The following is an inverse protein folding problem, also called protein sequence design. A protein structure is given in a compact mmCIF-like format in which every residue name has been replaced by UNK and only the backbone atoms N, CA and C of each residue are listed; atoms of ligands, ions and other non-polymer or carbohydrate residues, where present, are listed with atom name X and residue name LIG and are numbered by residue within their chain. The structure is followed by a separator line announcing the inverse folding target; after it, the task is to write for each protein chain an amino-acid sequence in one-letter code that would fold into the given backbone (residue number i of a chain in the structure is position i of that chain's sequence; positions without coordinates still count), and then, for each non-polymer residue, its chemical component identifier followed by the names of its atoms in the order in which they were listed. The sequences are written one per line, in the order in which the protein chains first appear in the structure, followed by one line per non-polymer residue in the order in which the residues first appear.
data_IF_708925864722
#
_entry.id   IF_708925864722
#
_cell.length_a   1.000
_cell.length_b   1.000
_cell.length_c   1.000
_cell.angle_alpha   90.00
_cell.angle_beta   90.00
_cell.angle_gamma   90.00
#
_symmetry.space_group_name_H-M   'P 1'
#
loop_
_entity.id
_entity.type
_entity.pdbx_description
1 polymer ?
#
# COMPACT_ATOMS: atom_id res chain seq x y z
N UNK A 1 60.81 22.61 -4.05
CA UNK A 1 60.42 22.07 -5.12
C UNK A 1 60.07 20.27 -4.65
N UNK A 2 59.09 20.35 -4.62
CA UNK A 2 57.96 19.85 -4.65
C UNK A 2 58.53 17.97 -5.18
N UNK A 3 58.37 16.93 -5.18
CA UNK A 3 57.12 16.07 -5.74
C UNK A 3 56.66 14.49 -5.01
N UNK A 4 56.02 14.79 -4.26
CA UNK A 4 54.80 13.22 -3.54
C UNK A 4 54.62 12.77 -4.22
N UNK A 5 54.77 11.74 -4.74
CA UNK A 5 54.53 10.69 -5.74
C UNK A 5 53.68 9.41 -5.20
N UNK A 6 52.44 9.66 -5.10
CA UNK A 6 51.95 8.31 -4.90
C UNK A 6 51.32 7.28 -4.91
N UNK A 7 52.19 6.10 -4.03
CA UNK A 7 51.23 4.87 -4.36
C UNK A 7 49.96 4.71 -3.23
N UNK A 8 48.92 4.58 -3.88
CA UNK A 8 47.82 3.61 -3.43
C UNK A 8 46.44 4.27 -4.01
N UNK A 9 45.69 2.72 -3.81
CA UNK A 9 44.55 2.65 -4.58
C UNK A 9 44.49 1.93 -6.26
N UNK A 10 44.56 0.77 -6.35
CA UNK A 10 43.78 0.31 -7.14
C UNK A 10 42.77 -0.54 -6.43
N UNK A 11 41.62 0.67 -6.79
CA UNK A 11 40.11 -0.06 -6.16
C UNK A 11 39.17 1.31 -7.30
N UNK A 12 37.75 0.55 -7.78
CA UNK A 12 37.53 0.94 -8.57
C UNK A 12 37.29 0.89 -10.09
N UNK A 13 36.83 -0.17 -10.29
CA UNK A 13 36.59 -0.75 -11.72
C UNK A 13 35.76 -1.20 -11.95
N UNK A 14 34.37 -2.04 -11.16
CA UNK A 14 33.73 -3.02 -10.94
C UNK A 14 32.25 -2.84 -10.46
N UNK A 15 32.28 -1.78 -10.66
CA UNK A 15 30.57 -1.19 -9.53
C UNK A 15 29.75 -1.13 -11.00
N UNK A 16 29.70 -0.91 -12.54
CA UNK A 16 29.06 -0.55 -13.36
C UNK A 16 27.80 -1.39 -14.25
N UNK A 17 27.37 -2.67 -13.57
CA UNK A 17 26.80 -3.95 -13.52
C UNK A 17 25.80 -3.86 -12.82
N UNK A 18 24.53 -3.66 -13.00
CA UNK A 18 23.11 -4.48 -12.64
C UNK A 18 22.80 -4.58 -11.31
N UNK A 19 21.81 -3.50 -10.82
CA UNK A 19 20.81 -3.45 -10.36
C UNK A 19 20.53 -2.04 -10.09
N UNK A 20 20.13 -1.56 -11.61
CA UNK A 20 19.51 0.31 -11.42
C UNK A 20 17.55 -0.43 -11.36
N UNK A 21 16.98 -0.94 -10.19
CA UNK A 21 15.91 -1.14 -9.97
C UNK A 21 15.62 0.44 -9.31
N UNK A 22 15.12 1.62 -9.78
CA UNK A 22 14.42 2.52 -8.90
C UNK A 22 13.88 2.27 -7.77
N UNK A 23 14.39 1.92 -6.72
CA UNK A 23 14.26 1.98 -5.33
C UNK A 23 13.42 3.21 -4.96
N UNK A 24 11.78 3.61 -5.15
CA UNK A 24 11.32 4.31 -4.34
C UNK A 24 11.24 4.23 -2.95
N UNK A 25 11.74 5.74 -2.79
CA UNK A 25 12.57 5.74 -1.18
C UNK A 25 10.73 5.64 -0.34
N UNK A 26 11.17 5.31 1.06
CA UNK A 26 9.93 4.77 1.78
C UNK A 26 9.27 6.11 1.82
N UNK A 27 9.42 7.20 1.22
CA UNK A 27 9.31 8.88 1.94
C UNK A 27 7.76 8.73 0.40
N UNK A 28 8.21 8.28 -0.72
CA UNK A 28 7.62 8.43 -1.70
C UNK A 28 6.93 7.33 -1.92
N UNK A 29 6.88 6.21 -1.08
CA UNK A 29 5.66 5.14 -0.96
C UNK A 29 4.55 5.34 -0.27
N UNK A 30 4.96 6.32 0.87
CA UNK A 30 3.89 6.33 1.64
C UNK A 30 2.98 7.72 1.00
N UNK A 31 3.60 8.72 0.38
CA UNK A 31 2.83 9.97 -0.06
C UNK A 31 2.57 9.86 -1.01
N UNK A 32 2.66 8.90 -1.79
CA UNK A 32 2.02 9.29 -3.77
C UNK A 32 1.00 7.78 -3.75
N UNK A 33 1.59 6.94 -3.03
CA UNK A 33 1.08 5.71 -2.99
C UNK A 33 0.28 4.99 -1.74
N UNK A 34 0.25 5.77 -0.57
CA UNK A 34 -0.85 5.50 0.66
C UNK A 34 -0.44 4.49 1.35
N UNK A 35 0.91 4.10 1.78
CA UNK A 35 1.12 2.35 1.40
C UNK A 35 1.01 1.22 0.73
N UNK A 36 0.18 1.54 0.07
CA UNK A 36 -0.40 0.42 -1.33
C UNK A 36 0.83 -0.18 -1.78
N UNK A 37 0.94 -1.80 -1.13
CA UNK A 37 2.06 -2.49 -2.11
C UNK A 37 1.53 -2.79 -3.33
N UNK A 38 0.26 -2.99 -3.85
CA UNK A 38 -0.26 -3.27 -5.28
C UNK A 38 -0.52 -1.75 -5.96
N UNK A 39 -0.55 -0.87 -5.68
CA UNK A 39 -0.83 0.20 -6.78
C UNK A 39 0.97 0.35 -6.94
N UNK A 40 2.49 0.44 -6.24
CA UNK A 40 3.35 0.38 -6.17
C UNK A 40 3.97 -0.60 -7.17
N UNK A 41 3.35 -2.10 -6.92
CA UNK A 41 3.64 -3.25 -7.56
C UNK A 41 2.89 -3.00 -9.38
N UNK A 42 1.92 -2.38 -9.49
CA UNK A 42 1.09 -1.74 -10.58
C UNK A 42 2.16 -0.25 -11.44
N UNK A 43 2.68 0.25 -10.94
CA UNK A 43 3.71 0.93 -11.23
C UNK A 43 4.71 0.30 -11.47
N UNK A 44 5.48 -0.25 -10.84
CA UNK A 44 6.60 -1.20 -11.48
C UNK A 44 6.70 -1.78 -11.99
N UNK A 45 5.12 -2.52 -12.94
CA UNK A 45 5.12 -3.39 -13.89
C UNK A 45 4.79 -2.53 -15.32
N UNK A 46 4.08 -1.49 -15.23
CA UNK A 46 3.77 -0.61 -16.17
C UNK A 46 5.46 0.20 -16.63
N UNK A 47 6.02 0.55 -15.70
CA UNK A 47 7.55 0.88 -16.03
C UNK A 47 8.76 -0.01 -16.66
N UNK A 48 8.44 -1.35 -16.12
CA UNK A 48 9.08 -2.65 -16.87
C UNK A 48 8.04 -2.57 -18.10
N UNK A 49 7.19 -2.95 -18.28
CA UNK A 49 6.50 -2.10 -19.67
C UNK A 49 6.70 -1.53 -20.29
N UNK A 50 6.69 -0.20 -20.05
CA UNK A 50 7.09 0.84 -20.79
C UNK A 50 9.16 1.01 -21.16
N UNK A 51 9.68 0.69 -20.33
CA UNK A 51 11.06 -0.14 -20.93
C UNK A 51 11.08 -0.97 -21.71
N UNK A 52 10.10 -2.16 -22.04
CA UNK A 52 10.16 -3.03 -22.83
C UNK A 52 9.79 -2.64 -24.21
N UNK A 53 9.03 -1.69 -24.53
CA UNK A 53 8.42 -1.47 -25.06
C UNK A 53 9.49 -0.16 -25.93
N UNK A 54 10.08 0.71 -25.27
CA UNK A 54 11.25 1.85 -25.50
C UNK A 54 12.16 0.77 -26.20
N UNK A 55 12.54 -0.41 -25.85
CA UNK A 55 13.59 -1.15 -26.40
C UNK A 55 13.26 -2.14 -27.66
N UNK A 56 12.16 -2.24 -28.12
CA UNK A 56 11.47 -2.47 -29.95
C UNK A 56 11.24 -1.32 -30.40
N UNK A 57 11.04 -0.50 -29.70
CA UNK A 57 10.89 0.56 -30.54
C UNK A 57 12.06 1.15 -31.68
N UNK A 58 13.13 0.73 -31.99
CA UNK A 58 14.15 0.97 -32.70
C UNK A 58 13.28 -0.23 -34.02
N UNK A 59 12.58 -1.19 -33.63
CA UNK A 59 12.23 -1.93 -35.57
C UNK A 59 11.34 -1.26 -35.69
N UNK A 60 10.17 0.02 -35.70
CA UNK A 60 9.51 0.47 -36.05
C UNK A 60 10.58 1.60 -37.17
N UNK A 61 11.45 1.77 -37.22
CA UNK A 61 12.11 2.70 -37.96
C UNK A 61 11.72 2.54 -39.94
N UNK A 62 10.63 1.59 -40.17
CA UNK A 62 10.26 1.62 -42.09
C UNK A 62 8.38 2.91 -41.23
N UNK A 63 8.08 3.34 -40.10
CA UNK A 63 7.03 3.57 -39.90
C UNK A 63 6.84 4.68 -38.76
N UNK A 64 7.58 5.87 -38.81
CA UNK A 64 7.79 7.04 -37.68
C UNK A 64 6.21 6.98 -37.14
N UNK A 65 4.86 7.03 -37.77
CA UNK A 65 3.69 6.98 -37.29
C UNK A 65 3.59 5.97 -36.13
N UNK A 66 4.18 5.06 -36.44
CA UNK A 66 3.89 3.61 -35.45
C UNK A 66 4.90 3.82 -34.10
N UNK A 67 5.91 4.27 -34.58
CA UNK A 67 7.30 4.54 -33.49
C UNK A 67 6.64 5.35 -32.71
N UNK A 68 6.15 6.74 -32.59
CA UNK A 68 5.61 7.81 -32.24
C UNK A 68 4.51 7.24 -31.30
N UNK A 69 3.28 6.72 -32.26
CA UNK A 69 2.65 6.15 -31.19
C UNK A 69 3.13 5.27 -30.39
N UNK A 70 4.11 4.07 -30.15
CA UNK A 70 4.80 3.75 -29.56
C UNK A 70 5.56 4.38 -28.05
N UNK A 71 6.13 5.36 -29.12
CA UNK A 71 6.73 5.89 -27.38
C UNK A 71 5.84 6.43 -27.05
N UNK A 72 4.64 7.62 -27.27
CA UNK A 72 3.99 8.40 -26.50
C UNK A 72 2.80 6.75 -25.51
N UNK A 73 2.77 5.92 -26.16
CA UNK A 73 2.03 4.75 -25.15
C UNK A 73 2.76 4.53 -24.13
N UNK A 74 4.25 4.26 -24.46
CA UNK A 74 5.12 3.72 -22.96
C UNK A 74 5.16 5.11 -22.09
N UNK A 75 5.30 5.99 -22.54
CA UNK A 75 5.22 7.50 -21.05
C UNK A 75 3.77 7.07 -21.08
N UNK A 76 2.47 7.21 -21.66
CA UNK A 76 1.21 7.35 -20.85
C UNK A 76 0.63 6.23 -19.70
N UNK A 77 1.45 5.18 -20.21
CA UNK A 77 1.25 3.94 -18.97
C UNK A 77 2.17 4.29 -17.67
N UNK A 78 3.23 5.31 -17.74
CA UNK A 78 4.01 5.53 -16.50
C UNK A 78 3.18 6.78 -15.95
N UNK A 79 2.82 7.49 -16.85
CA UNK A 79 2.06 8.12 -16.14
C UNK A 79 0.84 8.02 -15.46
N UNK A 80 0.01 7.53 -16.29
CA UNK A 80 -1.02 6.78 -16.04
C UNK A 80 -1.27 6.13 -14.70
N UNK A 81 0.12 5.39 -13.92
CA UNK A 81 0.40 4.69 -13.23
C UNK A 81 0.45 5.64 -12.06
N UNK A 82 0.81 6.57 -12.24
CA UNK A 82 0.72 7.83 -10.81
C UNK A 82 -0.26 8.66 -10.57
N UNK A 83 -1.32 8.21 -11.12
CA UNK A 83 -2.37 8.83 -11.12
C UNK A 83 -3.37 8.35 -9.85
N UNK A 84 -4.25 9.06 -9.14
CA UNK A 84 -5.46 8.72 -8.23
C UNK A 84 -5.73 7.65 -8.73
N UNK A 85 -6.35 6.20 -7.59
CA UNK A 85 -6.30 5.15 -8.22
C UNK A 85 -7.48 5.09 -9.15
N UNK A 86 -9.03 5.09 -9.57
CA UNK A 86 -9.63 5.59 -9.86
C UNK A 86 -9.31 5.92 -11.82
N UNK A 87 -8.87 6.99 -11.34
CA UNK A 87 -8.31 7.48 -12.63
C UNK A 87 -7.13 6.77 -13.67
N UNK A 88 -5.79 6.09 -12.63
CA UNK A 88 -5.06 5.07 -13.24
C UNK A 88 -5.29 4.02 -13.84
N UNK A 89 -6.50 3.63 -12.83
CA UNK A 89 -7.48 2.08 -13.47
C UNK A 89 -8.04 2.23 -15.12
N UNK A 90 -8.79 3.54 -15.39
CA UNK A 90 -9.04 3.78 -16.88
C UNK A 90 -8.28 4.07 -17.38
N UNK A 91 -7.53 4.90 -17.13
CA UNK A 91 -6.35 5.10 -18.09
C UNK A 91 -4.93 3.93 -18.53
N UNK A 92 -4.85 3.33 -17.41
CA UNK A 92 -4.16 2.03 -17.98
C UNK A 92 -4.77 1.48 -18.23
N UNK A 93 -6.19 1.13 -18.36
CA UNK A 93 -6.38 -0.29 -19.04
C UNK A 93 -6.99 0.31 -20.57
N UNK A 94 -6.99 1.60 -20.82
CA UNK A 94 -7.26 1.94 -22.31
C UNK A 94 -5.88 2.07 -22.85
N UNK A 95 -4.33 2.52 -22.49
CA UNK A 95 -3.11 2.75 -22.71
C UNK A 95 -2.86 1.22 -22.97
N UNK A 96 -3.10 0.20 -22.38
CA UNK A 96 -2.88 -0.85 -22.44
C UNK A 96 -3.47 -1.75 -24.03
N UNK A 97 -5.05 -1.33 -23.60
CA UNK A 97 -5.70 -1.83 -24.89
C UNK A 97 -4.92 -1.81 -26.35
N UNK A 98 -4.32 -0.40 -26.06
CA UNK A 98 -3.79 0.34 -27.39
C UNK A 98 -2.73 -0.59 -27.46
N UNK A 99 -2.16 -0.39 -26.72
CA UNK A 99 -0.63 -1.46 -26.85
C UNK A 99 -0.62 -2.61 -27.27
N UNK A 100 -1.35 -3.51 -26.34
CA UNK A 100 -2.03 -4.65 -27.46
C UNK A 100 -2.49 -4.71 -28.92
N UNK A 101 -3.30 -3.48 -29.44
CA UNK A 101 -3.53 -3.19 -31.00
C UNK A 101 -2.21 -3.03 -31.30
N UNK A 102 -1.39 -2.19 -30.90
CA UNK A 102 -0.25 -1.62 -31.91
C UNK A 102 0.60 -2.96 -31.92
N UNK A 103 1.21 -3.77 -30.56
CA UNK A 103 1.63 -5.19 -30.80
C UNK A 103 1.20 -6.40 -32.31
N UNK A 104 -0.03 -6.36 -31.95
CA UNK A 104 -0.80 -7.16 -33.39
C UNK A 104 -0.38 -6.35 -34.37
N UNK A 105 -0.85 -4.97 -34.77
CA UNK A 105 -0.19 -4.18 -35.91
C UNK A 105 1.27 -4.59 -36.45
N UNK A 106 2.27 -4.51 -35.34
CA UNK A 106 3.87 -4.55 -35.73
C UNK A 106 3.60 -5.99 -36.34
N UNK A 107 2.97 -6.81 -35.34
CA UNK A 107 3.18 -8.53 -36.05
C UNK A 107 2.85 -8.82 -37.42
N UNK A 108 1.44 -8.25 -37.35
CA UNK A 108 1.04 -8.63 -38.88
C UNK A 108 1.28 -7.38 -40.29
N UNK A 109 2.25 -6.60 -39.41
CA UNK A 109 3.28 -5.83 -40.91
C UNK A 109 4.47 -6.46 -40.73
N UNK A 110 4.82 -7.19 -40.14
CA UNK A 110 6.18 -7.89 -40.06
C UNK A 110 7.47 -6.72 -39.41
N UNK A 111 6.88 -5.63 -38.83
CA UNK A 111 7.95 -4.56 -38.18
C UNK A 111 8.47 -5.39 -36.92
N UNK A 112 7.72 -5.73 -36.19
CA UNK A 112 8.04 -7.09 -35.13
C UNK A 112 8.30 -8.47 -35.32
N UNK A 113 8.86 -9.24 -34.77
CA UNK A 113 9.20 -10.04 -34.32
C UNK A 113 7.80 -10.96 -33.88
N UNK A 114 7.05 -12.40 -34.16
CA UNK A 114 5.81 -12.91 -33.39
C UNK A 114 6.01 -12.89 -32.04
N UNK A 115 7.85 -13.88 -31.71
CA UNK A 115 7.37 -13.52 -30.20
C UNK A 115 7.98 -12.48 -29.62
N UNK A 116 8.47 -11.37 -29.77
CA UNK A 116 8.55 -10.08 -29.81
C UNK A 116 7.20 -9.70 -29.00
N UNK A 117 6.36 -9.33 -30.15
CA UNK A 117 5.17 -8.68 -30.32
C UNK A 117 4.20 -9.67 -28.95
N UNK A 118 4.26 -10.98 -28.92
CA UNK A 118 3.58 -11.85 -28.41
C UNK A 118 3.73 -11.80 -26.74
N UNK A 119 4.95 -11.69 -26.59
CA UNK A 119 5.70 -11.71 -25.43
C UNK A 119 5.23 -10.02 -24.93
N UNK A 120 5.30 -8.68 -25.37
CA UNK A 120 4.64 -7.40 -24.91
C UNK A 120 3.32 -7.57 -24.70
N UNK A 121 2.71 -7.99 -25.54
CA UNK A 121 1.05 -8.36 -25.40
C UNK A 121 0.45 -9.07 -24.50
N UNK A 122 1.12 -10.33 -23.89
CA UNK A 122 0.98 -11.19 -23.04
C UNK A 122 0.94 -10.42 -22.14
N UNK A 123 2.20 -9.31 -21.37
CA UNK A 123 2.46 -8.79 -20.15
C UNK A 123 1.22 -7.96 -20.11
N UNK A 124 1.05 -6.58 -21.11
CA UNK A 124 -0.17 -5.72 -21.18
C UNK A 124 -1.35 -6.50 -20.75
N UNK A 125 -1.40 -8.13 -21.08
CA UNK A 125 -3.13 -8.32 -20.50
C UNK A 125 -2.81 -8.51 -19.48
N UNK A 126 -1.60 -9.19 -18.73
CA UNK A 126 -1.69 -9.26 -17.33
C UNK A 126 -1.66 -8.71 -16.52
N UNK A 127 -0.91 -7.48 -16.77
CA UNK A 127 -0.90 -6.09 -16.23
C UNK A 127 -2.47 -5.54 -16.10
N UNK A 128 -3.22 -5.64 -17.06
CA UNK A 128 -4.11 -5.44 -17.34
C UNK A 128 -5.28 -6.24 -16.45
N UNK A 129 -5.28 -7.73 -16.07
CA UNK A 129 -6.29 -8.48 -15.56
C UNK A 129 -5.75 -8.00 -13.92
N UNK A 130 -4.34 -7.40 -13.78
CA UNK A 130 -4.42 -7.15 -11.84
C UNK A 130 -4.78 -5.39 -11.97
N UNK A 131 -5.12 -4.73 -12.07
CA UNK A 131 -5.67 -3.66 -12.34
C UNK A 131 -7.26 -3.67 -12.75
N UNK A 132 -7.75 -4.84 -13.03
CA UNK A 132 -8.67 -5.50 -13.24
C UNK A 132 -9.40 -5.60 -11.33
N UNK A 133 -8.57 -6.41 -11.09
CA UNK A 133 -8.97 -7.16 -10.08
C UNK A 133 -8.35 -6.28 -8.66
N UNK A 134 -7.92 -5.03 -8.73
CA UNK A 134 -7.53 -3.86 -7.51
C UNK A 134 -8.56 -3.50 -7.67
N UNK A 135 -9.33 -3.97 -5.97
CA UNK A 135 -10.26 -2.98 -5.31
C UNK A 135 -9.54 -2.19 -4.10
N UNK A 136 -9.69 -1.00 -4.31
CA UNK A 136 -8.76 0.19 -3.22
C UNK A 136 -9.11 -0.82 -2.15
N UNK A 137 -7.83 -0.44 -0.74
CA UNK A 137 -7.73 -0.91 0.38
C UNK A 137 -9.29 0.37 1.09
N UNK A 138 -10.53 -0.51 1.08
CA UNK A 138 -11.74 0.55 1.56
C UNK A 138 -11.79 0.71 3.14
N UNK A 139 -10.93 1.75 3.08
CA UNK A 139 -10.23 2.15 4.83
C UNK A 139 -12.04 1.94 5.18
N UNK A 140 -11.94 1.18 6.54
CA UNK A 140 -13.44 0.70 6.74
C UNK A 140 -14.39 2.48 7.15
N UNK A 141 -14.73 2.60 6.12
CA UNK A 141 -15.76 3.75 6.63
C UNK A 141 -16.66 2.94 7.18
N UNK A 142 -17.34 2.58 8.77
CA UNK A 142 -17.96 2.26 9.18
C UNK A 142 -19.31 3.09 8.53
N UNK A 143 -19.75 1.47 8.61
CA UNK A 143 -21.43 1.74 8.36
C UNK A 143 -22.29 2.76 7.75
N UNK A 144 -22.18 3.12 6.56
CA UNK A 144 -22.83 3.98 5.80
C UNK A 144 -24.06 3.34 6.10
N UNK A 145 -25.08 4.00 6.86
CA UNK A 145 -26.65 3.27 7.04
C UNK A 145 -26.53 2.63 5.76
N UNK A 146 -27.46 1.83 5.22
CA UNK A 146 -28.18 1.40 4.03
C UNK A 146 -29.64 2.23 3.87
N UNK A 147 -29.68 2.60 2.30
CA UNK A 147 -31.14 3.46 2.26
C UNK A 147 -32.42 2.81 3.36
N UNK A 148 -32.10 1.56 3.32
CA UNK A 148 -33.08 0.80 4.42
C UNK A 148 -33.53 1.82 5.86
N UNK A 149 -32.09 2.00 6.37
CA UNK A 149 -32.37 2.31 7.64
C UNK A 149 -32.52 3.83 7.58
N UNK A 150 -31.81 4.79 7.01
CA UNK A 150 -32.33 6.33 6.45
C UNK A 150 -33.64 6.43 6.44
N UNK A 151 -34.44 5.56 5.25
CA UNK A 151 -35.80 4.96 5.38
C UNK A 151 -37.03 4.77 6.82
N UNK A 152 -36.32 3.87 7.31
CA UNK A 152 -36.73 3.64 8.89
C UNK A 152 -36.73 4.65 9.65
N UNK A 153 -35.52 5.57 10.15
CA UNK A 153 -35.30 6.68 10.88
C UNK A 153 -36.47 7.98 9.98
N UNK A 154 -36.84 7.82 8.79
CA UNK A 154 -37.81 9.19 7.88
C UNK A 154 -39.14 8.64 8.50
N UNK A 155 -39.38 7.58 9.17
CA UNK A 155 -41.08 7.29 9.45
C UNK A 155 -41.14 7.14 11.14
N UNK A 156 -40.29 7.43 11.82
CA UNK A 156 -40.14 7.60 13.12
C UNK A 156 -39.96 9.15 13.21
N UNK A 157 -40.80 9.75 12.90
CA UNK A 157 -41.30 11.63 13.10
C UNK A 157 -41.04 12.07 14.59
N UNK A 158 -39.41 12.40 14.33
CA UNK A 158 -39.54 13.66 15.34
C UNK A 158 -38.63 14.61 14.92
N UNK A 159 -39.13 15.87 14.38
CA UNK A 159 -38.82 16.66 13.55
C UNK A 159 -37.65 17.75 14.71
N UNK A 160 -36.81 17.81 15.11
CA UNK A 160 -36.43 18.96 15.70
C UNK A 160 -35.23 19.51 15.19
N UNK A 161 -35.90 20.43 14.17
CA UNK A 161 -35.14 21.30 13.67
C UNK A 161 -34.46 22.56 14.39
N UNK A 162 -32.96 22.70 14.83
CA UNK A 162 -32.62 24.10 15.36
C UNK A 162 -31.94 24.86 14.36
N UNK A 163 -32.14 25.42 13.31
CA UNK A 163 -31.49 26.59 12.40
C UNK A 163 -31.63 27.55 13.22
N UNK A 164 -30.40 27.87 13.68
CA UNK A 164 -29.56 29.12 14.74
C UNK A 164 -29.56 30.01 13.57
N UNK A 165 -30.42 31.46 12.96
CA UNK A 165 -29.93 32.06 12.23
C UNK A 165 -29.28 32.88 12.84
N UNK A 166 -28.16 33.86 12.28
CA UNK A 166 -27.47 35.27 12.53
C UNK A 166 -27.80 36.09 12.54
N UNK A 167 -27.69 36.62 13.55
CA UNK A 167 -27.61 38.20 14.06
C UNK A 167 -26.85 39.09 14.94
N UNK A 168 -26.34 40.31 14.07
CA UNK A 168 -25.06 40.82 14.81
C UNK A 168 -25.61 42.46 15.68
N UNK A 169 -24.57 42.61 16.81
CA UNK A 169 -24.63 43.59 18.24
C UNK A 169 -23.15 43.28 19.15
N UNK A 170 -22.65 44.17 18.75
CA UNK A 170 -21.35 43.94 19.70
C UNK A 170 -21.78 45.53 20.94
N UNK A 171 -20.93 45.60 21.84
CA UNK A 171 -19.85 45.37 22.55
C UNK A 171 -19.87 45.38 24.00
N UNK A 172 -19.37 44.23 24.73
CA UNK A 172 -18.53 44.58 26.40
C UNK A 172 -18.92 45.31 27.66
N UNK A 173 -18.19 45.47 28.95
CA UNK A 173 -17.27 44.15 29.51
C UNK A 173 -17.32 43.91 30.37
N UNK A 174 -16.20 43.24 31.37
CA UNK A 174 -15.96 42.88 32.60
C UNK A 174 -16.08 41.59 32.91
N UNK A 175 -15.88 40.57 33.66
CA UNK A 175 -14.63 40.72 34.50
C UNK A 175 -13.75 39.31 34.86
N UNK A 176 -12.46 39.44 34.81
CA UNK A 176 -11.71 38.31 35.75
C UNK A 176 -11.69 36.81 36.08
N UNK A 177 -10.59 36.20 36.36
CA UNK A 177 -9.93 35.07 36.07
C UNK A 177 -9.31 34.30 37.26
N UNK A 178 -9.12 32.76 37.07
CA UNK A 178 -8.23 32.43 37.57
C UNK A 178 -8.79 30.50 37.33
N UNK A 179 -7.99 28.98 37.52
CA UNK A 179 -6.61 29.08 37.04
C UNK A 179 -6.75 27.28 36.81
N UNK A 180 -5.18 27.06 35.86
CA UNK A 180 -4.94 25.38 36.43
C UNK A 180 -5.48 24.08 36.26
N UNK A 181 -5.66 23.41 35.32
CA UNK A 181 -5.51 21.72 35.61
C UNK A 181 -5.10 20.73 34.35
N UNK A 182 -3.58 20.34 34.72
CA UNK A 182 -3.40 19.40 34.00
C UNK A 182 -3.64 18.00 34.11
N UNK A 183 -4.21 17.23 33.19
CA UNK A 183 -4.50 16.40 33.22
C UNK A 183 -3.89 15.42 31.81
N UNK A 184 -2.99 13.60 32.11
CA UNK A 184 -2.91 12.95 31.39
C UNK A 184 -3.88 11.95 30.90
N UNK A 185 -4.17 12.07 29.48
CA UNK A 185 -4.81 11.02 29.14
C UNK A 185 -4.97 9.62 29.59
N UNK A 186 -5.86 9.10 30.46
CA UNK A 186 -5.77 8.28 31.19
C UNK A 186 -6.46 6.99 29.54
N UNK A 187 -5.89 5.98 28.88
CA UNK A 187 -6.37 4.99 27.86
C UNK A 187 -7.51 4.39 28.70
N UNK A 188 -8.48 4.88 28.25
CA UNK A 188 -9.59 3.90 28.75
C UNK A 188 -9.99 2.18 27.61
N UNK A 189 -9.99 1.42 28.97
CA UNK A 189 -10.17 0.46 28.61
C UNK A 189 -11.18 -0.31 27.86
N UNK A 190 -11.27 -0.64 26.65
CA UNK A 190 -12.47 -1.10 25.61
C UNK A 190 -12.69 -2.83 25.85
N UNK A 191 -13.70 -2.94 25.78
CA UNK A 191 -13.73 -4.52 25.84
C UNK A 191 -13.55 -5.62 24.70
N UNK A 192 -13.11 -4.80 23.76
CA UNK A 192 -11.67 -6.04 22.42
C UNK A 192 -10.91 -5.90 22.85
N UNK A 193 -10.47 -5.55 24.23
CA UNK A 193 -8.66 -5.86 24.64
C UNK A 193 -8.42 -7.33 25.35
N UNK A 194 -9.90 -7.58 26.36
CA UNK A 194 -10.67 -8.91 26.21
C UNK A 194 -10.48 -10.04 25.61
N UNK A 195 -11.63 -9.61 24.62
CA UNK A 195 -11.92 -10.59 23.15
C UNK A 195 -10.30 -11.05 22.73
N UNK A 196 -9.62 -9.95 22.12
CA UNK A 196 -8.31 -10.44 21.80
C UNK A 196 -7.07 -11.08 22.38
N UNK A 197 -7.13 -10.73 23.57
CA UNK A 197 -6.43 -11.54 24.54
C UNK A 197 -7.17 -13.30 24.48
N UNK A 198 -7.97 -13.35 24.51
CA UNK A 198 -8.56 -15.02 24.88
C UNK A 198 -8.36 -15.78 23.50
N UNK A 199 -8.30 -14.93 22.51
CA UNK A 199 -7.98 -15.23 21.05
C UNK A 199 -6.57 -15.89 20.75
N UNK A 200 -5.53 -15.16 21.76
CA UNK A 200 -4.20 -15.44 21.58
C UNK A 200 -4.15 -17.08 22.74
N UNK A 201 -5.01 -16.87 23.43
CA UNK A 201 -4.60 -17.91 24.80
C UNK A 201 -5.56 -18.90 23.63
N UNK A 202 -6.49 -19.07 23.14
CA UNK A 202 -6.60 -20.37 22.27
C UNK A 202 -6.00 -20.67 21.41
N UNK A 203 -5.18 -20.31 20.40
CA UNK A 203 -4.20 -20.51 19.86
C UNK A 203 -3.07 -21.17 20.67
N UNK A 204 -2.48 -20.54 21.20
CA UNK A 204 -1.38 -21.17 22.23
C UNK A 204 -1.74 -22.62 22.63
N UNK A 205 -3.47 -22.74 23.30
CA UNK A 205 -3.54 -24.02 23.83
C UNK A 205 -3.92 -24.72 22.46
N UNK A 206 -4.04 -24.13 21.14
CA UNK A 206 -4.01 -25.18 20.04
C UNK A 206 -2.80 -25.61 19.79
N UNK A 207 -2.01 -24.75 19.49
CA UNK A 207 -0.51 -24.96 19.40
C UNK A 207 0.37 -25.57 19.79
N UNK A 208 0.17 -25.11 21.28
CA UNK A 208 1.18 -25.79 22.92
C UNK A 208 2.33 -24.53 22.37
N UNK A 209 2.98 -24.49 21.17
CA UNK A 209 4.37 -23.54 21.20
C UNK A 209 4.03 -22.70 19.89
N UNK A 210 3.93 -20.99 20.10
CA UNK A 210 4.02 -20.31 18.81
C UNK A 210 4.73 -19.21 18.14
N UNK A 211 5.28 -19.43 17.52
CA UNK A 211 5.99 -17.86 16.90
C UNK A 211 4.89 -16.62 16.68
N UNK A 212 5.44 -15.05 17.01
CA UNK A 212 4.64 -14.35 16.81
C UNK A 212 3.90 -14.28 15.53
N UNK A 213 4.45 -14.76 14.35
CA UNK A 213 4.05 -14.82 12.91
C UNK A 213 3.14 -15.77 12.97
N UNK A 214 3.18 -16.69 13.53
CA UNK A 214 1.90 -17.68 13.34
C UNK A 214 1.00 -17.72 14.19
N UNK A 215 0.94 -16.40 15.06
CA UNK A 215 0.14 -15.64 16.07
C UNK A 215 -0.89 -14.86 14.95
N UNK A 216 -0.24 -13.93 14.50
CA UNK A 216 -0.32 -13.12 13.58
C UNK A 216 -0.73 -13.48 12.44
N UNK A 217 -0.62 -14.25 12.36
CA UNK A 217 -1.56 -15.48 11.01
C UNK A 217 -2.78 -15.99 11.15
N UNK A 218 -3.03 -16.46 12.19
CA UNK A 218 -4.36 -16.83 13.04
C UNK A 218 -5.53 -15.96 13.00
N UNK A 219 -4.74 -14.49 13.54
CA UNK A 219 -6.07 -13.80 14.15
C UNK A 219 -5.93 -12.98 13.33
N UNK A 220 -7.42 -12.61 12.79
CA UNK A 220 -7.49 -11.82 11.38
C UNK A 220 -7.84 -10.72 11.91
N UNK A 221 -7.35 -9.47 11.52
CA UNK A 221 -7.38 -7.51 12.19
C UNK A 221 -6.81 -7.38 12.70
N UNK A 222 -5.53 -8.36 13.76
CA UNK A 222 -4.23 -7.73 14.80
C UNK A 222 -2.83 -7.63 14.08
N UNK A 223 -2.20 -6.76 13.99
CA UNK A 223 -0.87 -6.10 13.39
C UNK A 223 0.46 -6.82 14.55
N UNK A 224 1.05 -7.63 14.02
CA UNK A 224 2.31 -8.48 14.81
C UNK A 224 2.95 -7.15 16.24
N UNK A 225 2.61 -6.10 15.75
CA UNK A 225 2.95 -5.35 16.94
C UNK A 225 2.18 -4.84 17.87
N UNK A 226 0.47 -5.36 18.06
CA UNK A 226 -0.09 -5.86 18.43
C UNK A 226 -0.37 -7.36 19.41
N UNK A 227 -0.27 -7.98 18.48
CA UNK A 227 0.26 -9.50 19.57
C UNK A 227 1.79 -9.50 20.42
N UNK A 228 2.65 -8.48 19.93
CA UNK A 228 3.74 -8.39 20.64
C UNK A 228 3.39 -7.67 22.03
N UNK A 229 2.39 -6.96 21.76
CA UNK A 229 2.34 -5.91 23.11
C UNK A 229 1.19 -6.79 24.15
N UNK A 230 0.20 -7.76 23.79
CA UNK A 230 -0.39 -8.30 24.86
C UNK A 230 0.39 -10.15 24.99
N UNK A 231 1.25 -10.43 23.89
CA UNK A 231 2.34 -11.46 24.81
C UNK A 231 3.14 -10.69 25.71
N UNK A 232 3.92 -9.86 25.51
CA UNK A 232 4.41 -9.12 26.74
C UNK A 232 3.81 -9.04 28.09
N UNK A 233 2.30 -8.39 27.56
CA UNK A 233 1.81 -8.60 28.58
C UNK A 233 1.47 -9.73 29.54
N UNK A 234 0.95 -10.51 28.87
CA UNK A 234 0.88 -11.95 29.39
C UNK A 234 2.05 -12.94 29.84
N UNK A 235 3.17 -12.07 29.39
CA UNK A 235 4.77 -12.89 30.25
C UNK A 235 4.35 -12.09 31.24
N UNK A 236 4.44 -11.12 31.26
CA UNK A 236 4.18 -9.69 32.61
C UNK A 236 3.20 -10.74 33.48
N UNK A 237 2.01 -11.02 33.37
CA UNK A 237 1.33 -11.96 34.22
C UNK A 237 1.35 -13.05 34.28
N UNK A 238 2.54 -13.61 34.07
CA UNK A 238 3.14 -14.96 34.27
C UNK A 238 2.01 -16.38 33.25
N UNK A 239 1.32 -15.50 32.93
CA UNK A 239 0.49 -16.86 31.78
C UNK A 239 0.74 -17.30 30.81
N UNK A 240 2.26 -16.72 30.40
CA UNK A 240 2.52 -17.17 28.83
C UNK A 240 4.53 -17.17 28.94
N UNK A 241 4.78 -18.25 28.93
CA UNK A 241 6.67 -18.21 28.61
C UNK A 241 6.96 -17.99 27.47
N UNK A 242 8.28 -17.03 27.89
CA UNK A 242 9.08 -17.19 26.34
C UNK A 242 10.31 -17.44 26.19
N UNK A 243 10.64 -17.87 25.14
CA UNK A 243 11.72 -18.53 25.30
C UNK A 243 12.40 -17.94 23.47
N UNK A 244 13.55 -18.31 23.48
CA UNK A 244 14.25 -17.48 22.63
C UNK A 244 14.87 -16.47 22.25
N UNK A 245 15.89 -16.08 21.88
CA UNK A 245 16.63 -14.60 21.50
C UNK A 245 15.93 -13.68 20.32
N UNK A 246 15.90 -13.23 20.37
CA UNK A 246 15.26 -12.13 19.54
C UNK A 246 14.24 -12.27 18.41
N UNK A 247 15.17 -12.73 17.06
CA UNK A 247 13.63 -13.14 15.47
C UNK A 247 12.61 -14.37 16.09
N UNK A 248 13.26 -15.33 16.52
CA UNK A 248 13.09 -16.45 16.91
C UNK A 248 12.41 -17.01 18.42
N UNK A 249 11.64 -16.13 19.35
CA UNK A 249 10.90 -15.84 20.33
C UNK A 249 9.53 -17.15 20.05
N UNK A 250 9.65 -18.27 20.78
CA UNK A 250 8.53 -18.76 20.72
C UNK A 250 7.96 -18.59 22.09
N UNK A 251 6.32 -18.44 22.38
CA UNK A 251 5.62 -18.15 23.00
C UNK A 251 4.69 -19.38 23.19
N UNK A 252 4.47 -20.38 24.63
CA UNK A 252 4.28 -21.50 25.37
C UNK A 252 3.37 -20.93 26.49
N UNK A 253 2.04 -22.14 26.76
CA UNK A 253 1.55 -21.51 27.92
C UNK A 253 1.79 -22.41 29.45
N UNK A 254 2.32 -21.07 29.91
CA UNK A 254 3.11 -21.14 31.63
C UNK A 254 2.21 -22.23 32.34
N UNK A 255 2.27 -23.49 32.26
CA UNK A 255 1.32 -24.50 32.88
C UNK A 255 1.05 -26.01 32.08
N UNK A 256 1.36 -25.89 30.71
CA UNK A 256 1.51 -26.96 30.09
C UNK A 256 2.24 -27.83 30.21
N UNK A 257 2.47 -28.21 31.26
CA UNK A 257 3.46 -30.00 30.96
C UNK A 257 3.03 -31.08 31.50
#
# INVERSE_FOLDING_TARGET
MNSKGHNLSQTTRNEARGNNDFVLEKAIFSNIFDKDIRRVYIYKKAERLARAVHLVTPAFGHSDALRERSERTAIALIDGAVLPPLESRVTLSRELLSLSSLMALARTTGLLSPMNADMIAKEAENLLHEIAGYEEPRLLLGDTPSLAELHKTSERGEVRVATKSVQNRKPAPSSQPKPKGHDRGVVSDSPERGSRRNLILDVLKEKGSAYIKDVSTTIRGVSEKTVQRELQALVQEGVVKQEGKRRWTTYSLAGSH
#
